data_IF_340791889188
#
_entry.id   IF_340791889188
#
_cell.length_a   1.000
_cell.length_b   1.000
_cell.length_c   1.000
_cell.angle_alpha   90.00
_cell.angle_beta   90.00
_cell.angle_gamma   90.00
#
_symmetry.space_group_name_H-M   'P 1'
#
loop_
_entity.id
_entity.type
_entity.pdbx_description
1 polymer ?
#
# COMPACT_ATOMS: atom_id res chain seq x y z
N UNK A 1 4.20 22.23 30.75
CA UNK A 1 3.66 23.15 29.36
C UNK A 1 4.79 22.21 28.80
N UNK A 2 6.09 22.52 28.80
CA UNK A 2 7.10 21.55 27.75
C UNK A 2 6.87 20.18 28.03
N UNK A 3 6.28 19.46 28.88
CA UNK A 3 6.43 17.98 29.22
C UNK A 3 5.17 17.79 28.19
N UNK A 4 4.10 18.43 28.01
CA UNK A 4 3.26 18.26 27.42
C UNK A 4 3.61 18.49 25.72
N UNK A 5 4.31 19.64 25.17
CA UNK A 5 4.78 19.67 24.27
C UNK A 5 5.67 18.54 23.55
N UNK A 6 6.64 17.93 24.70
CA UNK A 6 7.72 17.14 24.56
C UNK A 6 6.71 15.74 24.02
N UNK A 7 5.39 15.57 24.83
CA UNK A 7 4.45 14.22 24.81
C UNK A 7 3.51 14.01 23.41
N UNK A 8 3.58 15.63 23.03
CA UNK A 8 2.65 15.64 21.40
C UNK A 8 3.80 15.37 20.35
N UNK A 9 5.22 16.15 20.55
CA UNK A 9 6.61 16.21 19.26
C UNK A 9 6.65 14.16 19.42
N UNK A 10 6.80 13.37 20.58
CA UNK A 10 7.00 12.01 20.77
C UNK A 10 5.48 11.28 19.94
N UNK A 11 4.61 11.86 20.11
CA UNK A 11 3.47 11.51 19.62
C UNK A 11 3.47 11.28 17.93
N UNK A 12 3.47 12.94 17.76
CA UNK A 12 3.93 13.17 16.19
C UNK A 12 4.78 12.37 15.42
N UNK A 13 6.07 11.81 16.13
CA UNK A 13 7.58 12.18 15.45
C UNK A 13 6.99 9.81 15.76
N UNK A 14 6.29 9.30 16.22
CA UNK A 14 6.43 7.58 16.45
C UNK A 14 5.06 7.27 15.74
N UNK A 15 3.82 7.82 16.41
CA UNK A 15 2.56 7.20 15.29
C UNK A 15 2.29 7.61 14.31
N UNK A 16 2.21 9.43 14.47
CA UNK A 16 1.10 10.49 13.48
C UNK A 16 2.08 10.25 12.37
N UNK A 17 2.98 10.30 12.33
CA UNK A 17 4.13 10.66 10.98
C UNK A 17 4.27 9.35 10.16
N UNK A 18 4.71 8.19 11.03
CA UNK A 18 4.90 6.81 10.15
C UNK A 18 3.61 6.15 10.09
N UNK A 19 2.52 6.15 10.87
CA UNK A 19 1.45 5.56 10.23
C UNK A 19 0.51 6.06 9.16
N UNK A 20 0.64 7.79 9.31
CA UNK A 20 0.07 8.67 7.50
C UNK A 20 1.10 7.52 6.88
N UNK A 21 2.42 7.69 6.43
CA UNK A 21 3.25 7.12 5.39
C UNK A 21 2.78 5.51 5.59
N UNK A 22 2.50 4.74 6.28
CA UNK A 22 2.20 3.59 6.00
C UNK A 22 0.40 3.45 5.74
N UNK A 23 0.17 4.27 6.10
CA UNK A 23 -1.61 4.13 5.54
C UNK A 23 -1.69 4.69 4.57
N UNK A 24 -0.47 5.55 4.09
CA UNK A 24 -0.99 5.70 2.29
C UNK A 24 -0.47 4.77 1.64
N UNK A 25 1.04 4.44 1.84
CA UNK A 25 0.77 2.80 1.42
C UNK A 25 0.21 1.64 1.35
N UNK A 26 -0.49 1.39 1.86
CA UNK A 26 -1.44 0.57 2.64
C UNK A 26 -2.99 1.50 1.82
N UNK A 27 -3.12 2.10 1.60
CA UNK A 27 -4.50 2.57 0.96
C UNK A 27 -3.93 2.65 -0.88
N UNK A 28 -3.20 3.20 -1.34
CA UNK A 28 -2.45 2.73 -2.85
C UNK A 28 -2.82 1.30 -3.33
N UNK A 29 -2.11 0.02 -1.79
CA UNK A 29 -2.49 -1.09 -2.42
C UNK A 29 -3.37 -1.83 -2.25
N UNK A 30 -4.65 -0.87 -1.32
CA UNK A 30 -5.90 -1.10 -1.23
C UNK A 30 -7.12 -0.56 -2.00
N UNK A 31 -6.29 0.31 -2.91
CA UNK A 31 -7.04 0.65 -4.16
C UNK A 31 -6.93 0.01 -5.31
N UNK A 32 -6.00 -0.80 -5.27
CA UNK A 32 -5.46 -1.76 -6.33
C UNK A 32 -6.75 -3.24 -6.60
N UNK A 33 -6.54 -3.94 -5.00
CA UNK A 33 -7.23 -4.92 -4.88
C UNK A 33 -9.07 -3.96 -4.81
N UNK A 34 -9.35 -3.35 -4.77
CA UNK A 34 -10.89 -2.37 -5.21
C UNK A 34 -11.33 -2.13 -6.24
N UNK A 35 -10.55 -2.11 -7.31
CA UNK A 35 -9.99 -2.14 -8.74
C UNK A 35 -10.16 -3.35 -9.27
N UNK A 36 -9.69 -3.93 -8.45
CA UNK A 36 -9.46 -5.98 -9.55
C UNK A 36 -10.85 -6.54 -9.00
N UNK A 37 -11.42 -6.39 -7.36
CA UNK A 37 -12.61 -6.52 -7.45
C UNK A 37 -14.23 -5.79 -8.02
N UNK A 38 -13.87 -4.58 -8.52
CA UNK A 38 -14.67 -4.11 -8.48
C UNK A 38 -15.15 -4.47 -9.79
N UNK A 39 -14.30 -4.86 -11.09
CA UNK A 39 -14.41 -5.11 -12.22
C UNK A 39 -14.21 -6.68 -12.44
N UNK A 40 -13.49 -7.43 -12.25
CA UNK A 40 -13.14 -8.84 -12.11
C UNK A 40 -13.84 -9.64 -10.94
N UNK A 41 -14.24 -9.33 -10.08
CA UNK A 41 -15.62 -9.86 -8.96
C UNK A 41 -14.72 -10.95 -8.19
N UNK A 42 -13.56 -10.76 -8.02
CA UNK A 42 -12.58 -11.88 -7.37
C UNK A 42 -11.42 -11.52 -6.39
N UNK A 43 -11.04 -12.03 -5.46
CA UNK A 43 -10.30 -11.38 -4.56
C UNK A 43 -8.53 -11.85 -4.86
N UNK A 44 -7.53 -10.83 -5.80
CA UNK A 44 -6.33 -11.88 -6.48
C UNK A 44 -5.32 -11.86 -5.43
N UNK A 45 -4.67 -12.89 -4.91
CA UNK A 45 -4.31 -12.97 -3.47
C UNK A 45 -2.69 -13.20 -4.44
N UNK A 46 -2.35 -12.83 -5.83
CA UNK A 46 -0.69 -12.56 -5.90
C UNK A 46 -0.81 -10.73 -5.90
N UNK A 47 -1.65 -10.13 -5.38
CA UNK A 47 -1.55 -8.71 -5.60
C UNK A 47 -0.28 -8.36 -4.88
N UNK A 48 0.14 -8.49 -3.40
CA UNK A 48 1.58 -8.53 -3.19
C UNK A 48 2.28 -8.90 -3.51
N UNK A 49 2.34 -10.07 -4.24
CA UNK A 49 3.36 -10.24 -5.13
C UNK A 49 3.91 -9.44 -5.97
N UNK A 50 2.74 -9.11 -6.79
CA UNK A 50 2.53 -8.00 -7.89
C UNK A 50 3.11 -6.73 -7.33
N UNK A 51 3.04 -6.17 -6.27
CA UNK A 51 3.97 -5.35 -5.37
C UNK A 51 4.91 -5.63 -5.32
N UNK A 52 5.32 -6.41 -5.00
CA UNK A 52 6.88 -7.20 -4.60
C UNK A 52 7.80 -6.77 -5.90
N UNK A 53 7.27 -7.81 -6.93
CA UNK A 53 7.63 -7.75 -8.66
C UNK A 53 7.77 -6.31 -9.26
N UNK A 54 7.31 -4.94 -8.69
CA UNK A 54 6.83 -3.75 -9.92
C UNK A 54 8.21 -3.17 -8.51
N UNK A 55 8.29 -3.37 -7.39
CA UNK A 55 9.34 -2.99 -6.34
C UNK A 55 10.24 -3.13 -7.19
N UNK A 56 10.84 -4.62 -7.16
CA UNK A 56 12.12 -5.41 -7.40
C UNK A 56 12.43 -4.65 -9.07
N UNK A 57 11.23 -4.17 -9.91
CA UNK A 57 11.79 -4.17 -11.40
C UNK A 57 12.14 -2.72 -11.18
N UNK A 58 11.69 -1.81 -10.55
CA UNK A 58 11.99 -0.53 -10.02
C UNK A 58 13.42 -0.46 -9.45
N UNK A 59 13.84 -1.20 -8.62
CA UNK A 59 15.23 -1.18 -8.04
C UNK A 59 16.35 -1.99 -9.22
N UNK A 60 16.05 -2.29 -10.41
CA UNK A 60 17.05 -3.28 -10.89
C UNK A 60 16.77 -1.67 -11.80
N UNK A 61 15.97 -1.28 -12.47
CA UNK A 61 16.43 -0.05 -13.30
C UNK A 61 16.72 1.55 -12.41
N UNK A 62 16.54 1.53 -11.02
CA UNK A 62 17.25 2.22 -10.75
C UNK A 62 18.89 1.93 -10.48
N UNK A 63 18.89 0.59 -9.85
CA UNK A 63 20.31 0.50 -10.62
C UNK A 63 21.47 0.51 -11.52
N UNK A 64 20.57 0.49 -13.05
CA UNK A 64 20.62 1.07 -13.81
C UNK A 64 20.82 2.37 -14.92
N UNK A 65 20.33 2.88 -14.08
CA UNK A 65 20.16 4.78 -13.61
C UNK A 65 21.54 4.96 -13.56
N UNK A 66 21.43 4.60 -12.08
CA UNK A 66 22.87 4.94 -11.37
C UNK A 66 24.09 4.80 -12.06
N UNK A 67 24.17 3.33 -12.35
CA UNK A 67 25.41 2.80 -12.94
C UNK A 67 25.56 3.73 -14.26
N UNK A 68 24.97 4.34 -15.19
CA UNK A 68 24.88 5.15 -16.06
C UNK A 68 25.43 6.62 -15.53
N UNK A 69 25.41 6.68 -14.08
CA UNK A 69 25.41 8.30 -13.72
C UNK A 69 24.84 9.22 -13.47
N UNK A 70 22.93 8.56 -13.91
CA UNK A 70 21.66 9.16 -14.10
C UNK A 70 20.94 9.47 -12.64
N UNK A 71 21.16 10.45 -11.67
CA UNK A 71 21.03 10.11 -10.09
C UNK A 71 19.67 11.47 -10.08
N UNK A 72 19.23 11.64 -9.23
CA UNK A 72 17.99 12.28 -9.12
C UNK A 72 18.39 13.17 -8.28
N UNK A 73 19.78 13.68 -7.55
CA UNK A 73 20.02 14.14 -6.21
C UNK A 73 19.54 14.37 -5.26
N UNK A 74 18.82 15.12 -4.82
CA UNK A 74 18.38 15.11 -3.16
C UNK A 74 17.43 14.02 -3.29
N UNK A 75 16.38 13.60 -4.29
CA UNK A 75 15.41 12.66 -4.18
C UNK A 75 15.86 11.27 -4.40
N UNK A 76 15.16 10.30 -3.61
CA UNK A 76 15.53 9.13 -4.14
C UNK A 76 15.40 8.83 -5.75
N UNK A 77 16.32 8.20 -6.88
CA UNK A 77 16.13 8.13 -7.98
C UNK A 77 15.64 6.63 -8.38
N UNK A 78 14.42 6.08 -7.43
CA UNK A 78 13.90 5.17 -7.76
C UNK A 78 12.76 6.25 -8.03
N UNK A 79 12.26 6.54 -8.15
CA UNK A 79 11.43 8.10 -8.29
C UNK A 79 11.35 8.20 -9.88
N UNK A 80 12.15 8.25 -10.77
CA UNK A 80 12.62 8.55 -11.78
C UNK A 80 12.47 7.02 -12.62
N UNK A 81 12.98 5.68 -11.75
CA UNK A 81 12.59 4.63 -12.37
C UNK A 81 11.10 4.14 -12.43
N UNK A 82 10.18 4.97 -11.38
CA UNK A 82 8.95 4.09 -11.06
C UNK A 82 8.20 3.99 -12.58
N UNK A 83 8.39 5.26 -13.60
CA UNK A 83 7.40 4.82 -14.74
C UNK A 83 7.63 3.52 -15.06
N UNK A 84 8.94 2.71 -15.33
CA UNK A 84 9.31 2.16 -15.81
C UNK A 84 9.68 0.73 -15.61
N UNK A 85 9.73 0.83 -13.77
CA UNK A 85 8.86 -0.48 -13.11
C UNK A 85 7.24 -0.44 -13.28
N UNK A 86 6.60 0.53 -13.38
CA UNK A 86 5.09 0.10 -13.50
C UNK A 86 4.84 -0.64 -14.83
N UNK A 87 5.72 0.04 -16.42
CA UNK A 87 5.60 -0.62 -17.06
C UNK A 87 6.13 -1.66 -17.17
N UNK A 88 7.00 -2.42 -16.83
CA UNK A 88 7.37 -3.61 -16.63
C UNK A 88 6.36 -4.84 -15.75
N UNK A 89 6.10 -4.35 -15.10
CA UNK A 89 4.38 -4.52 -14.10
C UNK A 89 3.50 -4.44 -14.56
N UNK A 90 3.07 -4.00 -15.54
CA UNK A 90 2.00 -3.92 -16.47
C UNK A 90 2.25 -4.63 -17.38
N UNK A 91 3.27 -4.97 -18.02
CA UNK A 91 3.65 -6.18 -19.00
C UNK A 91 3.26 -7.53 -18.41
N UNK A 92 3.77 -7.63 -17.28
CA UNK A 92 3.87 -8.55 -16.29
C UNK A 92 2.27 -9.17 -16.37
N UNK A 93 1.43 -8.37 -15.66
CA UNK A 93 -0.10 -8.32 -15.41
C UNK A 93 -0.89 -8.35 -16.12
N UNK A 94 -0.22 -8.52 -17.31
CA UNK A 94 -1.19 -8.55 -18.92
C UNK A 94 -0.98 -9.42 -19.13
N UNK A 95 0.76 -9.88 -19.25
CA UNK A 95 0.99 -11.30 -19.77
C UNK A 95 -0.01 -12.42 -18.84
N UNK A 96 0.19 -12.29 -17.41
CA UNK A 96 -0.39 -13.19 -16.59
C UNK A 96 -1.86 -12.97 -16.77
N UNK A 97 -2.73 -12.15 -16.99
CA UNK A 97 -3.95 -11.97 -17.53
C UNK A 97 -4.41 -12.80 -18.91
N UNK A 98 -3.55 -12.69 -20.02
CA UNK A 98 -3.92 -12.83 -20.89
C UNK A 98 -3.77 -14.85 -21.12
N UNK A 99 -2.73 -15.22 -20.74
CA UNK A 99 -2.42 -16.62 -20.16
C UNK A 99 -3.10 -17.39 -19.21
N UNK A 100 -3.54 -16.99 -18.24
CA UNK A 100 -4.31 -17.70 -16.91
C UNK A 100 -5.39 -17.06 -17.10
N UNK A 101 -5.35 -15.60 -16.42
CA UNK A 101 -7.46 -15.49 -16.10
C UNK A 101 -7.97 -15.10 -16.83
N UNK A 102 -7.63 -14.67 -18.35
CA UNK A 102 -8.73 -14.69 -19.63
C UNK A 102 -9.08 -15.90 -20.44
N UNK A 103 -8.42 -17.25 -19.37
CA UNK A 103 -9.38 -18.27 -20.12
C UNK A 103 -10.27 -18.67 -18.90
N UNK A 104 -10.30 -18.65 -17.97
CA UNK A 104 -11.18 -18.92 -17.06
C UNK A 104 -12.21 -17.86 -16.77
N UNK A 105 -11.72 -16.70 -17.14
CA UNK A 105 -12.93 -15.59 -17.76
C UNK A 105 -14.04 -16.12 -18.85
N UNK A 106 -13.57 -16.47 -19.94
CA UNK A 106 -14.37 -17.20 -20.94
C UNK A 106 -15.36 -18.02 -21.07
N UNK A 107 -14.57 -19.08 -20.16
CA UNK A 107 -15.47 -20.46 -19.20
C UNK A 107 -15.94 -20.09 -18.36
N UNK A 108 -16.42 -18.73 -17.86
CA UNK A 108 -17.40 -17.91 -16.63
C UNK A 108 -17.20 -19.23 -15.60
N UNK A 109 -15.36 -19.45 -15.23
CA UNK A 109 -15.72 -20.07 -13.72
C UNK A 109 -16.06 -19.04 -12.71
N UNK A 110 -16.55 -19.90 -11.77
CA UNK A 110 -16.61 -19.45 -10.58
C UNK A 110 -15.70 -18.50 -9.70
N UNK A 111 -16.57 -17.42 -9.02
CA UNK A 111 -15.17 -17.09 -8.20
C UNK A 111 -14.16 -17.33 -7.24
N UNK A 112 -14.48 -18.64 -7.12
CA UNK A 112 -14.07 -19.49 -5.79
C UNK A 112 -12.83 -19.63 -6.86
N UNK A 113 -12.89 -20.28 -7.99
CA UNK A 113 -11.54 -20.89 -8.88
C UNK A 113 -10.78 -19.91 -9.22
N UNK A 114 -11.40 -18.43 -9.58
CA UNK A 114 -10.14 -17.53 -10.17
C UNK A 114 -9.19 -16.81 -8.83
N UNK A 115 -9.76 -17.36 -7.26
CA UNK A 115 -9.38 -17.04 -6.15
C UNK A 115 -8.25 -18.07 -6.22
N UNK A 116 -8.41 -19.62 -5.97
CA UNK A 116 -7.86 -20.80 -5.97
C UNK A 116 -6.46 -20.82 -7.24
N UNK A 117 -6.51 -19.89 -8.65
CA UNK A 117 -5.95 -19.41 -9.34
C UNK A 117 -4.90 -18.94 -9.25
N UNK A 118 -5.44 -17.43 -8.56
CA UNK A 118 -4.36 -16.32 -8.17
C UNK A 118 -3.62 -16.59 -7.09
N UNK A 119 -3.76 -17.85 -6.36
CA UNK A 119 -3.05 -18.48 -5.01
C UNK A 119 -1.42 -19.12 -5.70
N UNK A 120 -2.16 -19.99 -7.38
CA UNK A 120 -1.10 -20.60 -8.29
C UNK A 120 -0.67 -19.47 -8.53
N UNK A 121 -0.76 -18.28 -8.99
CA UNK A 121 0.43 -17.14 -9.62
C UNK A 121 1.07 -16.35 -8.97
N UNK A 122 0.08 -16.45 -7.48
CA UNK A 122 1.11 -15.76 -6.60
C UNK A 122 2.24 -16.97 -6.14
N UNK A 123 2.66 -18.11 -5.87
CA UNK A 123 3.60 -18.60 -5.83
C UNK A 123 4.71 -18.83 -7.04
N UNK A 124 4.32 -18.13 -8.12
CA UNK A 124 4.74 -18.27 -9.48
C UNK A 124 5.95 -16.83 -9.28
N UNK A 125 4.90 -15.97 -9.19
CA UNK A 125 5.11 -14.81 -9.09
C UNK A 125 6.33 -14.29 -7.95
N UNK A 126 6.09 -15.39 -7.04
CA UNK A 126 7.04 -14.76 -5.77
C UNK A 126 7.96 -15.40 -5.81
N UNK A 127 8.28 -16.98 -6.34
CA UNK A 127 9.59 -17.50 -7.24
C UNK A 127 10.15 -16.59 -7.89
N UNK A 128 9.77 -16.13 -9.15
CA UNK A 128 10.12 -15.20 -10.41
C UNK A 128 11.20 -13.84 -9.68
N UNK A 129 10.42 -13.19 -8.31
CA UNK A 129 10.55 -12.10 -8.12
C UNK A 129 11.90 -12.20 -7.20
N UNK A 130 11.94 -13.42 -6.48
CA UNK A 130 12.94 -14.18 -5.34
C UNK A 130 13.97 -14.29 -6.49
N UNK A 131 14.17 -14.85 -7.51
CA UNK A 131 14.90 -15.54 -8.60
C UNK A 131 15.97 -14.23 -9.11
N UNK A 132 14.93 -13.09 -9.82
CA UNK A 132 15.58 -11.81 -10.49
C UNK A 132 16.27 -11.17 -9.56
N UNK A 133 15.71 -10.51 -8.28
CA UNK A 133 16.41 -10.02 -7.20
C UNK A 133 17.03 -10.38 -6.56
N UNK A 134 16.81 -11.41 -5.47
CA UNK A 134 17.32 -12.18 -4.66
C UNK A 134 16.67 -12.19 -3.50
N UNK A 135 16.85 -13.03 -2.18
CA UNK A 135 16.07 -12.90 -1.23
C UNK A 135 16.25 -12.33 0.64
N UNK A 136 17.58 -11.60 -0.25
CA UNK A 136 18.05 -10.73 1.23
C UNK A 136 17.55 -9.14 0.77
N UNK A 137 17.66 -8.44 2.29
CA UNK A 137 16.82 -7.12 2.77
C UNK A 137 18.38 -6.30 1.32
N UNK A 138 17.11 -5.51 0.95
CA UNK A 138 17.91 -4.60 -0.38
C UNK A 138 17.41 -2.86 0.48
N UNK A 139 18.41 -2.55 0.57
CA UNK A 139 18.43 -0.94 0.62
C UNK A 139 18.09 0.20 -0.44
N UNK A 140 17.37 0.93 -0.84
CA UNK A 140 17.47 1.53 -2.40
C UNK A 140 17.36 2.86 -2.33
N UNK A 141 17.03 3.52 -1.12
CA UNK A 141 17.61 4.77 -1.03
C UNK A 141 18.30 5.96 -0.87
N UNK A 142 18.47 5.92 -2.03
CA UNK A 142 20.02 6.64 -2.59
C UNK A 142 19.82 8.37 -1.92
N UNK A 143 18.32 8.91 -2.16
CA UNK A 143 18.19 10.30 -1.63
C UNK A 143 18.84 10.81 -0.12
N UNK A 144 18.07 11.85 -0.13
CA UNK A 144 18.54 12.51 1.54
C UNK A 144 17.82 12.00 2.54
N UNK A 145 18.29 11.85 3.05
CA UNK A 145 17.21 10.33 4.27
C UNK A 145 16.43 11.47 5.29
N UNK A 146 16.60 12.66 6.08
CA UNK A 146 15.97 13.49 6.83
C UNK A 146 15.96 15.14 5.86
N UNK A 147 14.67 15.63 5.51
CA UNK A 147 14.39 16.89 6.04
C UNK A 147 14.16 17.85 6.52
N UNK A 148 14.44 17.69 8.25
CA UNK A 148 14.52 17.89 9.58
C UNK A 148 15.19 16.75 10.15
N UNK A 149 15.94 16.69 10.96
CA UNK A 149 16.90 16.26 11.84
C UNK A 149 16.16 16.55 13.39
N UNK A 150 16.06 15.42 14.40
CA UNK A 150 15.69 15.53 15.56
C UNK A 150 16.48 16.59 16.32
N UNK A 151 17.79 16.75 15.72
CA UNK A 151 18.99 17.46 16.36
C UNK A 151 18.41 19.21 15.97
N UNK A 152 18.29 19.45 14.70
CA UNK A 152 17.53 21.14 14.42
C UNK A 152 16.29 21.14 14.78
N UNK A 153 15.27 20.51 15.08
CA UNK A 153 14.28 20.60 15.68
C UNK A 153 14.28 21.46 16.80
N UNK A 154 15.33 20.31 17.93
CA UNK A 154 15.82 20.46 19.16
C UNK A 154 15.89 22.24 19.37
N UNK A 155 17.00 22.18 18.66
CA UNK A 155 18.23 23.36 18.46
C UNK A 155 17.34 24.95 18.16
N UNK A 156 16.10 24.73 17.20
CA UNK A 156 14.79 25.72 17.13
C UNK A 156 14.03 25.91 17.76
N UNK A 157 13.43 24.49 18.80
CA UNK A 157 12.62 24.82 19.09
C UNK A 157 12.84 24.88 21.19
N UNK A 158 14.10 24.80 21.65
CA UNK A 158 14.02 24.42 22.79
C UNK A 158 13.68 23.02 23.79
N UNK A 159 12.57 22.26 22.80
CA UNK A 159 12.59 21.31 23.38
C UNK A 159 13.58 20.10 23.40
N UNK A 160 13.13 19.17 24.76
CA UNK A 160 13.88 17.86 24.72
C UNK A 160 13.88 16.86 23.60
N UNK A 161 12.08 16.73 23.23
CA UNK A 161 12.23 16.13 22.57
C UNK A 161 12.40 16.55 20.81
N UNK A 162 13.13 16.03 19.85
CA UNK A 162 13.28 16.20 18.25
C UNK A 162 11.92 15.31 17.92
N UNK A 163 11.67 16.37 16.58
CA UNK A 163 10.68 15.53 15.53
C UNK A 163 11.97 15.36 14.31
N UNK A 164 12.27 14.24 14.04
CA UNK A 164 12.70 13.64 12.69
C UNK A 164 11.72 13.25 11.55
N UNK A 165 11.76 14.28 10.42
CA UNK A 165 11.21 14.22 8.97
C UNK A 165 11.91 13.53 8.47
N UNK A 166 11.42 12.07 7.90
CA UNK A 166 12.16 11.57 6.88
C UNK A 166 11.58 11.98 5.83
N UNK A 167 12.91 11.95 4.67
CA UNK A 167 12.33 12.37 3.25
C UNK A 167 11.16 11.42 2.58
N UNK A 168 11.78 10.21 2.83
CA UNK A 168 11.04 9.01 2.60
C UNK A 168 9.32 9.27 2.99
N UNK A 169 8.94 9.56 4.30
CA UNK A 169 7.46 9.67 4.52
C UNK A 169 7.25 10.79 4.08
N UNK A 170 8.06 12.35 3.57
CA UNK A 170 6.95 13.19 2.97
C UNK A 170 6.86 12.50 1.33
N UNK A 171 7.71 12.39 0.98
CA UNK A 171 7.27 11.38 -0.87
C UNK A 171 6.44 10.54 -0.54
N UNK A 172 6.45 10.20 0.14
CA UNK A 172 5.08 8.80 0.35
C UNK A 172 3.72 9.73 0.68
N UNK A 173 3.73 10.51 0.97
CA UNK A 173 2.41 11.46 1.24
C UNK A 173 2.35 12.12 0.09
N UNK A 174 2.93 12.59 -0.59
CA UNK A 174 3.18 13.78 -1.73
C UNK A 174 2.64 12.61 -3.24
N UNK A 175 3.72 11.49 -2.81
CA UNK A 175 3.16 10.46 -4.48
C UNK A 175 1.95 10.34 -4.20
N UNK A 176 1.43 9.62 -3.27
CA UNK A 176 0.32 8.61 -2.61
C UNK A 176 -0.67 9.56 -2.74
N UNK A 177 -1.01 10.94 -2.44
CA UNK A 177 -1.86 12.30 -2.67
C UNK A 177 -2.09 12.21 -4.47
N UNK A 178 -0.90 12.51 -4.82
CA UNK A 178 -1.20 12.43 -6.45
C UNK A 178 -1.75 11.55 -6.73
N UNK A 179 -0.55 10.39 -6.65
CA UNK A 179 -1.63 9.01 -7.58
C UNK A 179 -2.88 8.87 -7.42
N UNK A 180 -3.54 8.86 -6.03
CA UNK A 180 -5.29 9.47 -5.47
C UNK A 180 -5.88 10.05 -6.85
N UNK A 181 -5.07 11.32 -6.69
CA UNK A 181 -5.68 12.72 -7.54
C UNK A 181 -5.69 12.02 -8.88
N UNK A 182 -5.01 11.40 -9.07
CA UNK A 182 -4.61 10.75 -10.89
C UNK A 182 -5.39 10.13 -10.85
N UNK A 183 -6.20 8.94 -10.02
CA UNK A 183 -6.88 8.00 -10.05
C UNK A 183 -8.55 8.14 -10.16
N UNK A 184 -8.33 9.38 -9.14
CA UNK A 184 -10.19 9.83 -9.48
C UNK A 184 -10.09 10.80 -10.62
N UNK A 185 -9.59 12.02 -10.85
CA UNK A 185 -9.70 11.73 -12.05
C UNK A 185 -9.84 11.15 -13.35
N UNK A 186 -9.02 10.25 -13.55
CA UNK A 186 -8.87 9.43 -14.80
C UNK A 186 -10.91 8.75 -14.30
N UNK A 187 -10.99 8.20 -13.51
CA UNK A 187 -12.08 7.34 -13.50
C UNK A 187 -13.63 8.26 -13.73
N UNK A 188 -13.51 9.57 -12.53
CA UNK A 188 -14.60 10.63 -12.83
C UNK A 188 -14.76 11.34 -14.79
N UNK A 189 -13.06 11.67 -15.11
CA UNK A 189 -13.18 12.37 -15.62
C UNK A 189 -12.67 12.02 -17.21
N UNK A 190 -12.37 10.34 -17.01
CA UNK A 190 -12.49 10.40 -18.76
C UNK A 190 -13.13 9.16 -19.13
N UNK A 191 -13.60 9.08 -20.64
CA UNK A 191 -14.22 8.15 -21.22
C UNK A 191 -14.22 6.98 -20.97
N UNK A 192 -12.79 6.24 -20.61
CA UNK A 192 -12.44 5.02 -20.38
C UNK A 192 -12.98 4.70 -19.14
N UNK A 193 -12.72 6.05 -18.04
CA UNK A 193 -13.21 5.56 -16.43
C UNK A 193 -14.60 5.48 -15.96
N UNK A 194 -15.32 6.15 -17.47
CA UNK A 194 -16.55 5.75 -17.79
C UNK A 194 -17.15 4.50 -18.09
N UNK A 195 -16.56 4.19 -18.87
CA UNK A 195 -16.80 2.63 -19.48
C UNK A 195 -16.47 1.55 -18.45
N UNK A 196 -15.54 2.11 -17.33
CA UNK A 196 -15.29 0.90 -16.06
C UNK A 196 -16.21 0.99 -15.48
N UNK A 197 -16.31 2.76 -14.54
CA UNK A 197 -17.46 2.41 -13.61
C UNK A 197 -19.29 1.74 -14.24
N UNK A 198 -19.31 2.03 -15.66
CA UNK A 198 -20.60 0.96 -16.06
C UNK A 198 -20.12 -0.06 -16.28
N UNK A 199 -19.15 -0.63 -16.32
CA UNK A 199 -18.87 -2.12 -16.51
C UNK A 199 -19.24 -2.92 -14.24
N UNK A 200 -18.59 -1.83 -14.52
CA UNK A 200 -18.62 -2.24 -12.63
C UNK A 200 -20.12 -1.88 -11.81
N UNK A 201 -20.84 -1.56 -12.45
CA UNK A 201 -22.15 -1.25 -11.67
C UNK A 201 -23.54 -2.31 -12.37
N UNK A 202 -23.01 -2.60 -13.80
CA UNK A 202 -23.92 -3.47 -14.48
C UNK A 202 -23.01 -4.42 -15.53
N UNK A 203 -22.53 -5.37 -15.57
CA UNK A 203 -21.59 -6.12 -16.37
C UNK A 203 -22.82 -6.51 -17.85
N UNK A 204 -23.31 -6.77 -17.25
CA UNK A 204 -24.87 -7.46 -18.83
C UNK A 204 -24.90 -5.57 -19.57
N UNK A 205 -25.32 -4.96 -19.07
CA UNK A 205 -25.59 -3.54 -19.94
C UNK A 205 -24.64 -3.32 -20.03
N UNK A 206 -23.54 -2.91 -19.87
CA UNK A 206 -22.20 -2.45 -20.10
C UNK A 206 -22.00 -3.01 -21.65
N UNK A 207 -22.12 -4.29 -21.28
CA UNK A 207 -22.09 -5.14 -22.69
C UNK A 207 -23.01 -4.95 -23.85
N UNK A 208 -24.09 -4.21 -23.68
CA UNK A 208 -25.71 -4.16 -24.23
C UNK A 208 -25.05 -3.09 -25.07
N UNK A 209 -24.55 -2.41 -24.23
CA UNK A 209 -24.25 -0.69 -24.84
C UNK A 209 -22.54 -0.64 -25.47
N UNK A 210 -21.71 -1.80 -26.12
CA UNK A 210 -20.92 -1.61 -26.77
C UNK A 210 -20.00 -1.77 -26.21
N UNK A 211 -19.59 -1.58 -24.68
CA UNK A 211 -18.19 -1.57 -23.95
C UNK A 211 -17.76 -2.95 -24.12
N UNK A 212 -16.15 -2.76 -24.29
CA UNK A 212 -15.57 -4.02 -24.72
C UNK A 212 -14.93 -4.39 -23.31
N UNK A 213 -15.32 -5.31 -22.84
CA UNK A 213 -14.57 -5.79 -21.54
C UNK A 213 -12.81 -6.09 -21.80
N UNK A 214 -12.67 -6.81 -22.29
CA UNK A 214 -11.31 -6.98 -22.98
C UNK A 214 -10.30 -5.53 -22.48
N UNK A 215 -10.97 -4.37 -22.92
CA UNK A 215 -10.60 -3.41 -22.86
C UNK A 215 -10.72 -2.53 -21.55
N UNK A 216 -11.51 -3.27 -20.74
CA UNK A 216 -11.76 -2.53 -19.54
C UNK A 216 -11.11 -3.49 -18.44
N UNK A 217 -11.04 -4.60 -19.21
CA UNK A 217 -9.76 -5.47 -18.02
C UNK A 217 -8.27 -4.80 -18.33
N UNK A 218 -8.15 -5.14 -19.18
CA UNK A 218 -6.57 -4.65 -19.42
C UNK A 218 -6.60 -2.77 -18.94
N UNK A 219 -7.09 -2.43 -19.19
CA UNK A 219 -7.22 -1.26 -18.57
C UNK A 219 -6.85 -1.41 -16.81
N UNK A 220 -7.62 -1.59 -16.33
CA UNK A 220 -7.82 -2.40 -15.08
C UNK A 220 -6.30 -2.97 -14.47
N UNK A 221 -5.81 -3.74 -14.52
CA UNK A 221 -4.67 -4.50 -14.80
C UNK A 221 -3.14 -3.51 -14.70
N UNK A 222 -3.42 -2.18 -15.89
CA UNK A 222 -2.51 -1.01 -15.51
C UNK A 222 -2.36 -0.35 -14.78
N UNK A 223 -3.91 0.03 -14.38
CA UNK A 223 -4.04 0.97 -13.06
C UNK A 223 -3.76 0.27 -11.67
N UNK A 224 -4.11 -1.06 -11.71
CA UNK A 224 -3.57 -2.05 -10.59
C UNK A 224 -1.84 -1.97 -10.51
N UNK A 225 -1.51 -2.31 -11.51
CA UNK A 225 0.15 -2.08 -11.78
C UNK A 225 0.61 -1.22 -11.49
N UNK A 226 0.02 -0.15 -11.83
CA UNK A 226 0.42 1.23 -11.51
C UNK A 226 0.28 1.40 -10.00
N UNK A 227 -0.40 1.64 -9.36
CA UNK A 227 -0.62 1.55 -8.08
C UNK A 227 -0.50 0.46 -6.73
N UNK A 228 0.08 -0.54 -7.44
CA UNK A 228 0.86 -1.69 -6.20
C UNK A 228 2.10 -1.53 -6.72
N UNK A 229 3.07 -1.06 -8.04
CA UNK A 229 4.15 -0.86 -7.71
C UNK A 229 4.73 0.49 -7.29
N UNK A 230 3.36 1.19 -7.54
CA UNK A 230 3.70 2.97 -6.82
C UNK A 230 3.58 2.38 -4.79
N UNK A 231 2.64 2.06 -4.49
CA UNK A 231 2.90 1.55 -3.13
C UNK A 231 4.14 0.85 -2.14
N UNK A 232 4.37 -0.01 -3.76
CA UNK A 232 5.76 -1.17 -3.48
C UNK A 232 7.03 -0.45 -2.92
N UNK A 233 7.44 0.47 -4.07
CA UNK A 233 8.39 1.65 -3.85
C UNK A 233 8.03 2.51 -2.72
N UNK A 234 7.09 2.98 -2.61
CA UNK A 234 7.14 4.25 -1.60
C UNK A 234 7.48 3.42 0.14
N UNK A 235 6.79 1.72 0.09
CA UNK A 235 7.09 0.86 1.56
C UNK A 235 8.57 0.56 1.56
N UNK A 236 9.23 0.50 0.27
CA UNK A 236 10.35 -0.34 0.41
C UNK A 236 11.06 1.04 0.23
N UNK A 237 11.07 2.19 -0.19
CA UNK A 237 12.46 3.04 0.47
C UNK A 237 11.82 3.86 2.01
N UNK A 238 11.23 3.86 2.29
CA UNK A 238 10.53 3.72 3.80
C UNK A 238 11.29 2.75 5.07
N UNK A 239 11.43 1.12 4.64
CA UNK A 239 11.34 0.20 4.97
C UNK A 239 11.98 -1.10 4.76
N UNK A 240 12.49 -0.60 3.53
CA UNK A 240 13.61 -1.09 2.75
C UNK A 240 13.28 -2.69 2.67
N UNK A 241 13.47 -2.99 0.46
CA UNK A 241 12.84 -3.88 0.40
C UNK A 241 13.06 -5.43 0.93
N UNK A 242 12.23 -6.37 0.92
CA UNK A 242 12.20 -8.19 1.34
C UNK A 242 11.06 -8.79 0.90
N UNK A 243 11.58 -9.10 -0.38
CA UNK A 243 10.53 -10.02 -1.14
C UNK A 243 9.13 -10.99 -0.22
N UNK A 244 9.55 -11.18 1.26
CA UNK A 244 8.78 -12.11 1.82
C UNK A 244 7.84 -11.14 2.69
N UNK A 245 8.28 -9.89 2.95
CA UNK A 245 7.69 -9.01 3.76
C UNK A 245 6.43 -8.48 2.67
N UNK A 246 6.46 -8.32 1.28
CA UNK A 246 5.76 -7.88 0.44
C UNK A 246 4.62 -9.03 0.43
N UNK A 247 5.07 -10.12 0.72
CA UNK A 247 3.77 -11.43 0.94
C UNK A 247 2.99 -11.18 1.78
N UNK A 248 3.39 -10.70 3.02
CA UNK A 248 2.76 -10.73 4.10
C UNK A 248 1.69 -9.43 4.00
N UNK A 249 2.27 -8.16 3.66
CA UNK A 249 1.60 -7.19 3.27
C UNK A 249 0.09 -7.40 2.62
N UNK A 250 -0.44 -8.59 1.68
CA UNK A 250 -1.03 -9.12 1.36
C UNK A 250 -2.46 -8.54 2.51
N UNK A 251 -1.97 -9.64 3.54
CA UNK A 251 -2.98 -9.08 4.53
C UNK A 251 -3.82 -7.93 4.93
N UNK A 252 -2.68 -7.08 5.65
CA UNK A 252 -3.14 -5.51 5.80
C UNK A 252 -3.67 -5.42 4.49
N UNK A 253 -3.12 -5.32 3.27
CA UNK A 253 -3.98 -4.39 2.33
C UNK A 253 -5.55 -4.91 1.65
N UNK A 254 -5.29 -6.29 1.99
CA UNK A 254 -6.64 -6.79 1.92
C UNK A 254 -7.78 -6.66 3.01
N UNK A 255 -7.43 -6.25 4.66
CA UNK A 255 -7.77 -6.11 5.68
C UNK A 255 -8.39 -4.48 5.35
N UNK A 256 -7.56 -3.39 4.98
CA UNK A 256 -7.66 -2.08 4.34
C UNK A 256 -8.74 -2.53 2.97
N UNK A 257 -9.03 -2.79 2.27
CA UNK A 257 -10.18 -3.01 1.16
C UNK A 257 -10.97 -3.68 1.51
N UNK A 258 -11.23 -4.45 2.58
CA UNK A 258 -12.42 -5.32 2.90
C UNK A 258 -13.69 -4.49 4.18
N UNK A 259 -12.58 -3.70 5.06
CA UNK A 259 -12.86 -2.76 6.05
C UNK A 259 -13.39 -1.33 5.07
N UNK A 260 -12.39 -1.03 4.53
CA UNK A 260 -12.83 0.18 3.74
C UNK A 260 -14.80 0.07 2.91
N UNK A 261 -14.98 -1.32 2.40
CA UNK A 261 -15.92 -1.86 1.74
C UNK A 261 -15.91 -2.17 0.27
N UNK A 262 -15.19 -2.87 0.13
CA UNK A 262 -15.13 -4.12 -1.38
C UNK A 262 -15.68 -3.10 -2.39
N UNK A 263 -14.88 -2.78 -3.37
CA UNK A 263 -15.39 -1.72 -4.71
C UNK A 263 -15.50 -0.34 -4.56
N UNK A 264 -15.50 -0.04 -3.38
CA UNK A 264 -15.50 1.23 -3.32
C UNK A 264 -14.22 2.26 -2.78
N UNK A 265 -13.77 2.74 -3.87
CA UNK A 265 -12.12 3.53 -3.55
C UNK A 265 -12.04 4.52 -2.20
N UNK A 266 -12.99 5.48 -1.99
CA UNK A 266 -13.11 5.95 -1.19
C UNK A 266 -12.70 5.32 -0.01
N UNK A 267 -13.61 4.28 0.18
CA UNK A 267 -13.47 3.05 0.96
C UNK A 267 -12.33 2.80 1.59
N UNK A 268 -11.31 2.05 0.30
CA UNK A 268 -10.27 1.46 0.79
C UNK A 268 -9.21 2.58 1.23
N UNK A 269 -9.36 3.82 0.79
CA UNK A 269 -7.88 4.95 1.06
C UNK A 269 -8.18 4.75 2.61
N UNK A 270 -9.78 5.08 3.65
CA UNK A 270 -9.61 5.35 4.87
C UNK A 270 -9.72 3.89 5.62
N UNK A 271 -9.94 2.46 4.90
CA UNK A 271 -9.58 1.30 5.29
C UNK A 271 -8.03 1.34 5.26
N UNK A 272 -7.18 1.71 4.61
CA UNK A 272 -5.80 1.71 4.34
C UNK A 272 -5.53 2.78 5.93
N UNK A 273 -5.88 4.11 5.95
CA UNK A 273 -5.50 4.45 7.31
C UNK A 273 -5.79 4.24 8.40
N UNK A 274 -7.09 3.64 8.44
CA UNK A 274 -7.50 2.66 9.60
C UNK A 274 -7.06 2.01 10.33
N UNK A 275 -6.33 0.47 8.80
CA UNK A 275 -5.38 -0.34 9.60
C UNK A 275 -4.01 0.20 9.65
N UNK A 276 -3.14 1.03 9.35
CA UNK A 276 -2.16 1.58 9.50
C UNK A 276 -2.14 2.29 10.61
N UNK A 277 -3.17 2.95 11.56
CA UNK A 277 -2.87 3.64 12.44
C UNK A 277 -3.27 2.67 13.28
N UNK A 278 -3.79 1.86 13.70
CA UNK A 278 -4.42 0.73 14.60
C UNK A 278 -3.15 -0.04 14.39
N UNK A 279 -2.47 -0.77 13.53
CA UNK A 279 -1.21 -1.37 13.95
C UNK A 279 0.40 -0.72 14.30
N UNK A 280 0.07 0.47 14.28
CA UNK A 280 0.94 1.60 14.56
C UNK A 280 0.98 1.64 16.31
N UNK A 281 -0.52 2.10 16.47
CA UNK A 281 -1.03 2.07 17.86
C UNK A 281 -0.58 1.03 19.01
N UNK A 282 -0.89 0.47 18.50
CA UNK A 282 -1.03 -1.42 18.90
C UNK A 282 0.67 -1.75 19.62
N UNK A 283 1.17 -1.77 18.28
CA UNK A 283 2.81 -1.67 18.32
C UNK A 283 3.99 -1.01 19.13
N UNK A 284 3.55 0.23 18.90
CA UNK A 284 4.08 1.26 19.95
C UNK A 284 4.44 1.22 21.07
N UNK A 285 5.32 1.43 21.45
CA UNK A 285 5.87 1.39 23.30
C UNK A 285 5.50 2.88 23.71
N UNK A 286 4.77 2.72 24.02
CA UNK A 286 4.12 3.68 25.36
C UNK A 286 4.67 4.85 25.88
N UNK A 287 5.57 3.56 26.09
CA UNK A 287 6.42 4.39 27.76
C UNK A 287 6.83 6.16 27.04
N UNK A 288 7.57 6.01 26.14
CA UNK A 288 8.30 7.84 26.07
C UNK A 288 6.98 8.82 26.51
N UNK A 289 5.91 8.09 25.93
CA UNK A 289 4.27 9.02 26.01
C UNK A 289 4.53 8.87 27.50
N UNK A 290 4.03 7.84 28.22
CA UNK A 290 4.01 8.04 29.14
C UNK A 290 4.54 8.66 30.71
N UNK A 291 5.95 8.68 30.28
CA UNK A 291 6.84 9.07 30.83
C UNK A 291 6.87 10.73 30.86
N UNK A 292 6.14 11.42 29.91
CA UNK A 292 5.95 12.91 29.60
C UNK A 292 4.69 13.72 30.30
N UNK A 293 3.69 12.20 30.28
CA UNK A 293 1.92 12.26 31.29
C UNK A 293 2.08 11.96 32.59
N UNK A 294 2.67 10.74 32.83
CA UNK A 294 2.10 10.36 34.04
C UNK A 294 3.55 11.23 34.96
N UNK A 295 2.89 11.26 36.28
CA UNK A 295 4.14 11.87 37.14
C UNK A 295 5.16 10.67 37.47
N UNK A 296 6.04 11.39 37.80
CA UNK A 296 7.10 10.52 37.89
C UNK A 296 7.50 9.10 38.84
N UNK A 297 6.36 8.97 40.08
CA UNK A 297 5.84 7.83 40.89
C UNK A 297 5.10 6.98 40.43
N UNK A 298 4.21 6.92 38.81
CA UNK A 298 3.65 5.99 37.66
C UNK A 298 4.30 6.05 36.91
N UNK A 299 5.70 6.11 36.62
CA UNK A 299 6.39 5.96 35.61
C UNK A 299 6.18 4.27 34.99
N UNK A 300 6.10 4.05 34.06
CA UNK A 300 5.50 2.57 33.68
C UNK A 300 7.58 1.93 33.69
N UNK A 301 7.20 0.62 34.57
CA UNK A 301 8.77 0.35 34.37
C UNK A 301 8.98 -0.48 32.84
N UNK A 302 8.31 -1.00 32.48
CA UNK A 302 8.03 -1.46 31.20
C UNK A 302 7.49 -0.63 29.89
N UNK A 303 7.63 -1.46 28.88
CA UNK A 303 7.70 -0.44 27.53
C UNK A 303 6.21 0.01 27.10
N UNK A 304 5.24 -0.51 27.68
CA UNK A 304 4.03 -0.10 27.54
C UNK A 304 3.57 -0.64 26.28
N UNK A 305 4.01 -1.49 25.93
CA UNK A 305 3.82 -2.00 24.25
C UNK A 305 2.50 -2.66 24.16
N UNK A 306 1.62 -2.83 23.65
CA UNK A 306 0.32 -4.09 23.79
C UNK A 306 0.79 -4.95 23.02
N UNK A 307 1.41 -4.74 22.01
CA UNK A 307 1.85 -6.22 21.17
C UNK A 307 3.11 -6.15 20.47
N UNK A 308 3.92 -7.42 20.68
CA UNK A 308 5.24 -7.15 20.11
C UNK A 308 5.11 -6.79 18.56
N UNK A 309 6.09 -6.52 17.52
CA UNK A 309 6.03 -5.90 16.38
C UNK A 309 5.58 -7.05 15.41
N UNK A 310 6.36 -8.23 15.38
CA UNK A 310 5.76 -9.91 15.14
C UNK A 310 4.71 -9.82 14.79
N UNK A 311 3.68 -9.63 15.77
CA UNK A 311 2.90 -9.90 15.90
C UNK A 311 1.74 -8.92 15.17
N UNK A 312 2.70 -8.00 14.57
CA UNK A 312 1.52 -6.59 13.81
C UNK A 312 0.23 -6.85 13.06
N UNK A 313 0.80 -8.14 11.94
CA UNK A 313 -0.53 -8.79 11.21
C UNK A 313 -1.82 -8.89 11.78
N UNK A 314 -1.45 -9.86 13.19
CA UNK A 314 -2.88 -10.05 13.48
C UNK A 314 -4.32 -8.91 14.22
N UNK A 315 -3.11 -7.70 13.87
CA UNK A 315 -4.28 -6.82 14.49
C UNK A 315 -4.89 -6.35 13.19
N UNK A 316 -4.42 -6.28 11.96
CA UNK A 316 -4.86 -6.31 10.61
C UNK A 316 -6.11 -7.33 10.64
N UNK A 317 -6.06 -8.66 10.35
CA UNK A 317 -6.68 -9.83 10.90
C UNK A 317 -7.94 -9.48 11.92
N UNK A 318 -7.63 -9.39 13.02
CA UNK A 318 -8.67 -9.09 14.32
C UNK A 318 -9.72 -7.76 13.62
N UNK A 319 -9.15 -6.78 13.17
CA UNK A 319 -9.97 -5.76 12.31
C UNK A 319 -11.43 -6.39 11.54
N UNK A 320 -10.50 -7.00 10.48
CA UNK A 320 -10.99 -7.63 9.64
C UNK A 320 -12.30 -8.11 9.94
N UNK A 321 -12.18 -9.42 10.85
CA UNK A 321 -12.77 -9.87 11.67
C UNK A 321 -14.08 -9.48 12.11
N UNK A 322 -13.69 -8.61 13.02
CA UNK A 322 -14.42 -7.66 13.45
C UNK A 322 -15.44 -6.81 13.24
N UNK A 323 -14.97 -6.27 11.57
CA UNK A 323 -15.96 -5.45 10.78
C UNK A 323 -16.31 -6.76 10.32
N UNK A 324 -15.92 -7.90 9.82
CA UNK A 324 -16.82 -8.61 8.54
C UNK A 324 -18.40 -9.09 9.91
N UNK A 325 -18.14 -9.33 11.03
CA UNK A 325 -19.19 -9.47 11.97
C UNK A 325 -20.37 -8.58 12.04
N UNK A 326 -19.84 -7.13 12.38
CA UNK A 326 -20.72 -6.28 12.38
C UNK A 326 -21.45 -5.19 11.11
N UNK A 327 -20.16 -5.23 10.31
CA UNK A 327 -20.14 -4.68 9.13
C UNK A 327 -20.47 -4.80 8.02
N UNK A 328 -20.78 -6.51 7.22
CA UNK A 328 -20.28 -6.98 5.77
C UNK A 328 -20.21 -6.67 4.84
N UNK A 329 -20.69 -5.46 4.80
CA UNK A 329 -20.30 -4.28 3.53
C UNK A 329 -19.35 -3.55 3.99
N UNK A 330 -18.71 -3.59 4.73
CA UNK A 330 -17.55 -2.34 5.27
C UNK A 330 -18.00 -1.11 5.75
N UNK A 331 -17.04 -0.28 6.30
CA UNK A 331 -17.32 1.02 6.76
C UNK A 331 -18.31 1.92 6.12
N UNK A 332 -17.81 2.06 4.71
CA UNK A 332 -18.55 2.46 3.82
C UNK A 332 -19.39 1.32 3.04
N UNK A 333 -20.37 1.99 2.61
CA UNK A 333 -21.59 0.46 1.51
C UNK A 333 -20.40 0.66 0.12
N UNK A 334 -20.05 -0.56 0.60
CA UNK A 334 -19.00 -1.59 -0.89
C UNK A 334 -19.84 -2.26 -1.91
N UNK A 335 -19.61 -2.39 -2.58
CA UNK A 335 -20.45 -3.69 -3.69
C UNK A 335 -20.19 -5.15 -2.79
N UNK A 336 -20.58 -5.33 -1.73
CA UNK A 336 -20.45 -6.76 -1.01
C UNK A 336 -21.70 -7.38 -1.54
N UNK A 337 -22.02 -8.36 -2.10
CA UNK A 337 -22.96 -9.27 -2.17
C UNK A 337 -24.05 -9.03 -2.58
#
# INVERSE_FOLDING_TARGET
>A
MMDVLNAIVALLNFVVIPGAAYGAQLALGALGVTLVYGILRFSNFAHGDTMAFGTAATILVTWLLMGAGITFGPLPTALLALPFGIGLTALLVLGTDRLIYRFYRRVKAAPVVLVMVSMGVMFVMNGVTRFVIGVDEINFADGGRFLITAREFRDMTGLQEGLAIRTTQVITLVVAVIAVALLFWFLNRTRTGKSMRAFSDNEDLALLSGINPERVVAVTWILVAALATTAGVLYGLDKSFKAFTYFQLLLPIFASAVVGGLGNPLGAIAGGFVIAFSEVTVTYAWKKVATYVLPDSLAPDGLLQLMGTDYKFAVSFAILVIVLLFKPTGIFKGKAI
#
